data_IF_493231376401
#
_entry.id   IF_493231376401
#
_cell.length_a   1.000
_cell.length_b   1.000
_cell.length_c   1.000
_cell.angle_alpha   90.00
_cell.angle_beta   90.00
_cell.angle_gamma   90.00
#
_symmetry.space_group_name_H-M   'P 1'
#
loop_
_entity.id
_entity.type
_entity.pdbx_description
1 polymer ?
#
# COMPACT_ATOMS: atom_id res chain seq x y z
N UNK A 1 19.53 -7.99 16.49
CA UNK A 1 19.25 -7.73 14.82
C UNK A 1 18.50 -9.00 13.95
N UNK A 2 17.20 -8.93 13.74
CA UNK A 2 16.46 -10.26 13.13
C UNK A 2 17.76 -9.82 11.80
N UNK A 3 18.59 -10.75 11.29
CA UNK A 3 19.20 -10.54 10.19
C UNK A 3 18.15 -11.19 8.84
N UNK A 4 18.35 -10.29 7.68
CA UNK A 4 17.62 -11.15 6.51
C UNK A 4 17.72 -12.37 6.29
N UNK A 5 16.94 -13.31 5.81
CA UNK A 5 17.07 -14.60 5.83
C UNK A 5 17.80 -14.75 4.35
N UNK A 6 18.87 -16.01 4.36
CA UNK A 6 19.04 -16.38 2.99
C UNK A 6 18.57 -16.39 1.98
N UNK A 7 17.34 -17.49 2.37
CA UNK A 7 16.42 -17.85 1.13
C UNK A 7 16.01 -16.49 0.37
N UNK A 8 15.67 -15.60 0.82
CA UNK A 8 15.35 -13.96 0.34
C UNK A 8 16.44 -13.70 -0.63
N UNK A 9 17.96 -13.65 -0.57
CA UNK A 9 18.78 -12.97 -1.38
C UNK A 9 18.60 -14.58 -2.55
N UNK A 10 18.70 -15.68 -2.07
CA UNK A 10 18.78 -16.55 -3.45
C UNK A 10 17.51 -16.26 -4.24
N UNK A 11 16.87 -15.81 -3.47
CA UNK A 11 15.50 -15.56 -4.60
C UNK A 11 15.67 -13.80 -5.53
N UNK A 12 16.88 -13.59 -5.52
CA UNK A 12 15.99 -11.75 -5.39
C UNK A 12 16.22 -11.73 -7.06
N UNK A 13 17.00 -12.48 -7.98
CA UNK A 13 16.57 -12.14 -9.41
C UNK A 13 15.16 -12.75 -9.94
N UNK A 14 14.57 -13.89 -9.80
CA UNK A 14 13.57 -14.12 -9.74
C UNK A 14 12.70 -13.26 -9.41
N UNK A 15 12.43 -13.07 -7.91
CA UNK A 15 11.17 -11.97 -7.54
C UNK A 15 11.58 -10.98 -7.54
N UNK A 16 12.41 -10.31 -8.24
CA UNK A 16 12.40 -9.05 -9.06
C UNK A 16 11.95 -8.87 -9.98
N UNK A 17 12.34 -9.91 -11.15
CA UNK A 17 11.66 -10.17 -12.30
C UNK A 17 9.98 -10.62 -12.32
N UNK A 18 9.73 -11.28 -11.16
CA UNK A 18 8.51 -11.43 -11.05
C UNK A 18 7.16 -10.59 -10.77
N UNK A 19 7.91 -9.81 -9.59
CA UNK A 19 7.69 -8.49 -9.24
C UNK A 19 7.07 -7.62 -10.19
N UNK A 20 8.16 -7.10 -11.19
CA UNK A 20 7.61 -6.39 -12.12
C UNK A 20 6.64 -6.95 -13.15
N UNK A 21 6.79 -7.89 -13.40
CA UNK A 21 5.33 -9.08 -14.46
C UNK A 21 3.96 -8.83 -13.57
N UNK A 22 4.32 -8.73 -12.46
CA UNK A 22 3.14 -8.32 -11.54
C UNK A 22 2.69 -7.13 -11.38
N UNK A 23 3.34 -5.96 -11.59
CA UNK A 23 2.89 -4.99 -11.40
C UNK A 23 2.48 -4.12 -9.79
N UNK A 24 2.97 -4.88 -9.15
CA UNK A 24 2.77 -4.36 -7.65
C UNK A 24 3.79 -4.32 -7.21
N UNK A 25 3.99 -2.65 -6.49
CA UNK A 25 5.87 -2.35 -5.87
C UNK A 25 5.35 -2.50 -4.48
N UNK A 26 4.43 -3.12 -3.77
CA UNK A 26 4.34 -4.21 -2.29
C UNK A 26 4.64 -5.67 -2.59
N UNK A 27 5.18 -5.95 -3.58
CA UNK A 27 5.43 -6.99 -4.09
C UNK A 27 7.40 -7.26 -4.41
N UNK A 28 8.11 -6.49 -4.55
CA UNK A 28 8.66 -5.80 -5.32
C UNK A 28 9.99 -6.76 -3.63
N UNK A 29 11.22 -7.13 -3.92
CA UNK A 29 11.79 -7.36 -3.37
C UNK A 29 12.91 -6.47 -2.54
N UNK A 30 12.96 -5.09 -2.82
CA UNK A 30 13.05 -3.85 -2.18
C UNK A 30 12.02 -4.36 -0.42
N UNK A 31 11.43 -4.13 -1.09
CA UNK A 31 10.02 -3.86 0.50
C UNK A 31 10.35 -5.09 1.05
N UNK A 32 10.33 -6.51 0.71
CA UNK A 32 10.46 -7.49 1.65
C UNK A 32 12.24 -7.22 2.26
N UNK A 33 12.82 -6.98 1.53
CA UNK A 33 14.20 -6.53 2.17
C UNK A 33 14.37 -5.64 3.41
N UNK A 34 13.26 -4.56 2.96
CA UNK A 34 13.42 -3.41 4.53
C UNK A 34 12.64 -4.00 5.35
N UNK A 35 11.50 -5.18 4.89
CA UNK A 35 10.63 -5.38 5.85
C UNK A 35 11.38 -6.37 6.87
N UNK A 36 12.09 -7.43 6.34
CA UNK A 36 12.84 -8.15 7.10
C UNK A 36 13.41 -7.29 7.83
N UNK A 37 14.51 -6.48 7.78
CA UNK A 37 15.38 -5.84 8.52
C UNK A 37 15.03 -5.17 9.62
N UNK A 38 13.81 -4.64 9.68
CA UNK A 38 13.20 -3.82 10.40
C UNK A 38 11.66 -4.23 11.15
N UNK A 39 11.38 -5.21 10.52
CA UNK A 39 9.77 -5.79 11.40
C UNK A 39 9.88 -7.60 10.98
N UNK A 40 11.18 -7.98 11.04
CA UNK A 40 10.95 -9.40 10.68
C UNK A 40 11.62 -10.07 11.96
N UNK A 41 11.54 -9.34 12.96
CA UNK A 41 12.16 -9.85 14.23
C UNK A 41 11.17 -10.90 14.66
N UNK A 42 11.56 -12.15 15.59
CA UNK A 42 11.19 -12.94 15.75
C UNK A 42 9.78 -13.61 14.55
N UNK A 43 10.30 -13.50 13.27
CA UNK A 43 9.76 -14.51 12.50
C UNK A 43 10.23 -15.38 11.50
N UNK A 44 9.90 -16.22 11.16
CA UNK A 44 10.75 -17.70 10.40
C UNK A 44 10.18 -16.94 8.90
N UNK A 45 11.23 -17.36 8.21
CA UNK A 45 10.60 -17.27 6.31
C UNK A 45 9.80 -18.66 6.27
N UNK A 46 9.28 -18.45 5.19
CA UNK A 46 8.59 -19.72 4.69
C UNK A 46 8.20 -19.67 3.52
N UNK A 47 9.35 -19.83 2.39
CA UNK A 47 8.99 -19.51 1.03
C UNK A 47 8.73 -20.55 0.35
N UNK A 48 7.97 -20.38 -0.82
CA UNK A 48 7.27 -21.38 -1.90
C UNK A 48 7.79 -20.67 -3.08
N UNK A 49 8.21 -21.91 -4.37
CA UNK A 49 8.33 -21.45 -5.45
C UNK A 49 7.62 -22.33 -6.46
N UNK A 50 6.91 -21.91 -7.48
CA UNK A 50 6.93 -22.97 -8.22
C UNK A 50 7.33 -22.18 -9.82
N UNK A 51 8.15 -23.72 -10.21
CA UNK A 51 8.67 -23.56 -11.77
C UNK A 51 7.78 -24.46 -12.89
N UNK A 52 7.95 -23.61 -13.94
CA UNK A 52 7.88 -24.16 -15.13
C UNK A 52 8.54 -24.40 -15.98
N UNK A 53 9.27 -24.99 -16.68
CA UNK A 53 10.10 -25.61 -17.80
C UNK A 53 11.63 -24.75 -17.39
N UNK A 54 11.52 -25.17 -16.27
CA UNK A 54 13.09 -25.08 -14.98
C UNK A 54 12.75 -23.26 -14.79
N UNK A 55 12.21 -22.62 -15.55
CA UNK A 55 12.06 -21.13 -14.66
C UNK A 55 11.05 -20.32 -13.55
N UNK A 56 11.37 -20.19 -12.70
CA UNK A 56 10.09 -19.68 -11.84
C UNK A 56 9.49 -19.05 -12.18
N UNK A 57 8.13 -19.44 -11.97
CA UNK A 57 6.53 -18.41 -12.50
C UNK A 57 6.23 -18.25 -11.39
N UNK A 58 5.98 -18.55 -9.84
CA UNK A 58 6.05 -17.81 -8.84
C UNK A 58 6.38 -17.79 -7.95
N UNK A 59 6.45 -16.97 -6.46
CA UNK A 59 7.25 -16.94 -5.12
C UNK A 59 5.93 -16.45 -4.10
N UNK A 60 5.93 -17.61 -3.08
CA UNK A 60 5.17 -17.20 -2.34
C UNK A 60 5.85 -17.04 -0.97
N UNK A 61 5.84 -15.74 -0.85
CA UNK A 61 6.41 -15.14 0.50
C UNK A 61 6.26 -15.40 1.49
N UNK A 62 5.88 -16.00 2.49
CA UNK A 62 5.45 -16.28 3.34
C UNK A 62 6.31 -16.32 4.74
N UNK A 63 5.66 -15.69 5.73
CA UNK A 63 6.55 -16.21 7.23
C UNK A 63 5.04 -16.42 8.08
N UNK A 64 6.40 -17.09 9.28
CA UNK A 64 5.31 -17.74 10.08
C UNK A 64 6.24 -16.67 11.83
N UNK A 65 4.96 -16.70 12.40
CA UNK A 65 5.29 -16.18 13.34
C UNK A 65 3.72 -16.21 14.46
N UNK A 66 4.09 -15.33 15.44
CA UNK A 66 2.80 -15.50 16.71
C UNK A 66 3.44 -16.31 18.02
N UNK A 67 3.15 -15.90 19.33
CA UNK A 67 3.54 -16.85 20.28
C UNK A 67 2.22 -17.55 20.94
N UNK A 68 1.12 -17.56 21.05
CA UNK A 68 0.05 -17.55 21.94
C UNK A 68 -0.65 -18.77 20.20
N UNK A 69 -0.47 -18.56 19.10
CA UNK A 69 -1.14 -18.78 17.84
C UNK A 69 0.09 -19.12 16.94
N UNK A 70 0.20 -19.57 15.96
CA UNK A 70 1.14 -19.83 15.18
C UNK A 70 0.59 -19.27 14.00
N UNK A 71 0.99 -18.07 13.52
CA UNK A 71 0.50 -17.71 12.22
C UNK A 71 1.23 -17.64 11.24
N UNK A 72 0.71 -17.96 10.05
CA UNK A 72 1.32 -17.71 8.64
C UNK A 72 0.68 -16.43 7.76
N UNK A 73 1.48 -15.59 7.55
CA UNK A 73 1.53 -14.94 6.45
C UNK A 73 2.05 -14.14 5.46
N UNK A 74 1.56 -13.63 4.81
CA UNK A 74 2.51 -12.49 3.40
C UNK A 74 3.52 -11.66 3.52
N UNK A 75 5.06 -12.04 3.61
CA UNK A 75 5.57 -10.71 4.41
C UNK A 75 4.96 -9.75 3.31
N UNK A 76 5.51 -8.44 4.37
CA UNK A 76 4.34 -6.96 3.60
C UNK A 76 3.39 -6.80 4.56
N UNK A 77 2.94 -7.87 5.17
CA UNK A 77 2.13 -7.67 6.07
C UNK A 77 2.10 -6.36 7.12
N UNK A 78 0.86 -5.59 7.46
CA UNK A 78 1.23 -4.53 8.59
C UNK A 78 1.51 -3.70 7.49
N UNK A 79 2.23 -3.43 6.62
CA UNK A 79 2.71 -2.04 5.84
C UNK A 79 2.48 -2.32 4.57
N UNK A 80 2.16 -2.98 3.50
CA UNK A 80 1.62 -3.45 2.50
C UNK A 80 0.39 -2.81 2.16
N UNK A 81 -0.30 -2.29 1.75
CA UNK A 81 -1.84 -2.11 1.18
C UNK A 81 -2.20 -3.33 0.29
N UNK A 82 -1.52 -3.95 -0.34
CA UNK A 82 -1.77 -5.10 -1.37
C UNK A 82 -0.31 -6.20 -1.18
N UNK A 83 -0.87 -7.30 -0.39
CA UNK A 83 0.02 -8.52 -0.48
C UNK A 83 -0.88 -9.52 -1.60
N UNK A 84 0.26 -10.79 -1.58
CA UNK A 84 -0.25 -11.89 -2.01
C UNK A 84 1.21 -12.88 -3.09
N UNK A 85 0.45 -13.82 -3.77
CA UNK A 85 1.85 -14.10 -4.62
C UNK A 85 2.44 -13.37 -5.77
N UNK A 86 3.87 -13.45 -5.82
CA UNK A 86 4.62 -12.88 -6.65
C UNK A 86 4.66 -13.23 -7.98
N UNK A 87 3.53 -13.57 -9.01
CA UNK A 87 3.79 -13.78 -10.06
C UNK A 87 3.17 -12.90 -11.22
N UNK A 88 2.85 -13.42 -12.72
CA UNK A 88 2.32 -12.88 -13.66
C UNK A 88 0.73 -13.00 -13.53
N UNK A 89 -0.22 -12.00 -13.47
CA UNK A 89 -1.33 -12.47 -13.50
C UNK A 89 -2.08 -13.74 -14.04
N UNK A 90 -1.61 -14.04 -15.00
CA UNK A 90 -2.10 -15.34 -15.85
C UNK A 90 -1.75 -16.82 -14.56
N UNK A 91 -0.50 -16.69 -13.89
CA UNK A 91 0.10 -17.84 -13.26
C UNK A 91 -0.90 -17.58 -11.84
N UNK A 92 -1.66 -16.97 -11.32
CA UNK A 92 -2.25 -16.30 -10.10
C UNK A 92 -2.75 -18.10 -9.91
N UNK A 93 -3.45 -19.04 -10.33
CA UNK A 93 -4.56 -19.70 -10.05
C UNK A 93 -3.36 -21.40 -10.31
N UNK A 94 -1.94 -21.11 -10.61
CA UNK A 94 -1.11 -22.15 -10.04
C UNK A 94 0.02 -21.69 -8.66
N UNK A 95 0.36 -20.47 -8.12
CA UNK A 95 0.43 -19.96 -7.18
C UNK A 95 -0.31 -20.48 -5.80
N UNK A 96 -1.66 -19.96 -6.49
CA UNK A 96 -2.62 -20.13 -5.62
C UNK A 96 -2.71 -21.84 -5.20
N UNK A 97 -2.76 -22.43 -6.22
CA UNK A 97 -2.87 -24.08 -5.88
C UNK A 97 -1.04 -24.49 -4.98
N UNK A 98 -0.58 -23.92 -5.10
CA UNK A 98 0.82 -24.29 -4.19
C UNK A 98 0.67 -23.87 -3.06
N UNK A 99 0.03 -22.41 -2.97
CA UNK A 99 -0.08 -21.96 -1.78
C UNK A 99 -1.21 -23.00 -1.27
N UNK A 100 -1.99 -23.40 -1.27
CA UNK A 100 -3.27 -23.99 -0.32
C UNK A 100 -2.32 -25.58 -0.50
N UNK A 101 -1.26 -26.04 -0.69
CA UNK A 101 -0.02 -27.39 -1.05
C UNK A 101 0.65 -26.98 0.18
N UNK A 102 1.05 -25.73 1.01
CA UNK A 102 1.81 -25.23 1.38
C UNK A 102 1.10 -25.16 2.35
N UNK A 103 -0.32 -24.66 2.59
CA UNK A 103 -0.98 -24.55 3.88
C UNK A 103 -1.55 -25.92 4.50
N UNK A 104 -1.38 -27.08 3.69
CA UNK A 104 -1.55 -28.63 4.27
C UNK A 104 -0.26 -28.88 4.58
N UNK A 105 1.31 -28.32 4.64
CA UNK A 105 2.20 -29.20 5.09
C UNK A 105 2.78 -28.33 6.00
N UNK A 106 2.64 -26.78 5.89
CA UNK A 106 3.31 -26.00 7.37
C UNK A 106 2.98 -26.08 8.48
N UNK A 107 3.69 -26.28 9.40
CA UNK A 107 2.59 -26.44 10.80
C UNK A 107 2.67 -24.18 11.04
N UNK A 108 1.29 -24.40 11.42
CA UNK A 108 0.43 -22.82 12.12
C UNK A 108 -0.76 -23.50 11.95
N UNK A 109 -1.69 -22.02 13.11
CA UNK A 109 -2.66 -22.51 13.19
C UNK A 109 -3.71 -21.53 12.65
N UNK A 110 -3.43 -20.37 12.33
CA UNK A 110 -3.81 -19.60 11.75
C UNK A 110 -3.54 -18.73 10.24
N UNK A 111 -3.73 -19.00 8.89
CA UNK A 111 -3.38 -18.19 8.02
C UNK A 111 -4.22 -16.99 7.48
N UNK A 112 -3.76 -15.90 8.09
CA UNK A 112 -3.68 -14.46 7.72
C UNK A 112 -3.31 -13.95 6.60
N UNK A 113 -4.21 -13.51 5.60
CA UNK A 113 -4.24 -12.67 4.41
C UNK A 113 -4.18 -11.77 4.70
N UNK A 114 -4.03 -10.32 4.57
CA UNK A 114 -4.02 -8.82 5.07
C UNK A 114 -4.04 -8.45 3.73
N UNK A 115 -5.33 -8.17 3.44
CA UNK A 115 -5.24 -7.23 1.70
C UNK A 115 -4.87 -7.49 0.56
N UNK A 116 -5.68 -8.67 -0.18
CA UNK A 116 -5.43 -8.80 -1.16
C UNK A 116 -6.41 -8.05 -2.07
N UNK A 117 -5.86 -8.05 -3.72
CA UNK A 117 -6.90 -7.03 -4.51
C UNK A 117 -7.94 -7.70 -4.52
N UNK A 118 -9.05 -7.46 -5.10
CA UNK A 118 -9.91 -7.94 -4.65
C UNK A 118 -10.35 -8.62 -6.36
N UNK A 119 -9.94 -7.84 -7.27
CA UNK A 119 -9.66 -8.31 -8.71
C UNK A 119 -9.49 -9.52 -9.08
N UNK A 120 -8.22 -10.33 -7.92
CA UNK A 120 -7.50 -11.04 -8.48
C UNK A 120 -8.51 -12.65 -7.94
N UNK A 121 -9.69 -12.50 -7.54
CA UNK A 121 -10.65 -13.40 -6.94
C UNK A 121 -10.26 -14.62 -5.79
N UNK A 122 -9.21 -14.17 -4.48
CA UNK A 122 -8.91 -14.95 -4.24
C UNK A 122 -10.05 -15.79 -3.32
N UNK A 123 -11.29 -15.27 -3.23
CA UNK A 123 -12.10 -16.02 -2.88
C UNK A 123 -12.33 -17.19 -3.19
N UNK A 124 -12.35 -17.21 -4.67
CA UNK A 124 -12.83 -18.78 -5.05
C UNK A 124 -11.39 -19.47 -5.41
N UNK A 125 -9.88 -18.60 -5.12
CA UNK A 125 -8.94 -19.45 -5.24
C UNK A 125 -8.02 -20.42 -4.00
N UNK A 126 -8.67 -19.39 -2.94
CA UNK A 126 -8.78 -20.04 -1.59
C UNK A 126 -9.82 -20.96 -1.25
N UNK A 127 -10.79 -20.51 -1.78
CA UNK A 127 -11.89 -21.34 -1.62
C UNK A 127 -12.40 -21.35 -0.02
N UNK A 128 -12.29 -19.71 0.21
CA UNK A 128 -12.39 -19.32 1.64
C UNK A 128 -13.31 -17.67 1.47
N UNK A 129 -14.56 -17.29 2.22
CA UNK A 129 -14.88 -16.13 2.28
C UNK A 129 -13.87 -14.82 2.56
N UNK A 130 -13.92 -13.40 2.20
CA UNK A 130 -13.47 -12.69 2.64
C UNK A 130 -13.50 -12.31 4.22
N UNK A 131 -13.16 -12.41 5.63
CA UNK A 131 -12.97 -11.78 6.72
C UNK A 131 -13.53 -9.92 6.67
N UNK A 132 -12.80 -9.58 5.93
CA UNK A 132 -12.94 -8.18 5.85
C UNK A 132 -12.91 -7.83 4.37
N UNK A 133 -13.84 -6.68 3.80
CA UNK A 133 -13.50 -6.09 2.67
C UNK A 133 -13.60 -4.29 2.92
N UNK A 134 -12.52 -4.04 2.15
CA UNK A 134 -11.93 -2.65 2.42
C UNK A 134 -11.98 -2.17 0.77
N UNK A 135 -12.38 -0.63 0.55
CA UNK A 135 -12.26 0.43 -0.23
C UNK A 135 -10.84 0.78 -0.80
N UNK A 136 -10.81 0.14 -1.76
CA UNK A 136 -9.10 0.59 -2.59
C UNK A 136 -9.74 1.50 -3.93
N UNK A 137 -9.77 2.28 -4.35
CA UNK A 137 -10.33 3.10 -5.29
C UNK A 137 -9.10 3.73 -5.86
N UNK A 138 -9.18 3.70 -7.71
CA UNK A 138 -8.34 3.37 -8.61
C UNK A 138 -9.26 4.89 -9.89
N UNK A 139 -7.92 5.36 -10.34
CA UNK A 139 -8.16 5.88 -11.84
C UNK A 139 -7.41 4.86 -12.96
N UNK A 140 -8.04 4.51 -13.64
CA UNK A 140 -7.76 3.89 -14.42
C UNK A 140 -7.85 5.26 -15.91
N UNK A 141 -6.64 5.29 -15.76
CA UNK A 141 -6.44 6.11 -17.23
C UNK A 141 -6.91 5.64 -18.74
N UNK A 142 -7.32 6.30 -19.78
CA UNK A 142 -7.83 6.04 -21.02
C UNK A 142 -7.34 7.07 -21.70
N UNK A 143 -6.69 8.30 -21.40
CA UNK A 143 -5.96 8.87 -22.35
C UNK A 143 -4.44 9.39 -21.61
N UNK A 144 -3.58 9.87 -22.27
CA UNK A 144 -2.24 10.75 -21.29
C UNK A 144 -2.50 12.08 -21.46
N UNK A 145 -3.46 12.45 -21.83
CA UNK A 145 -3.97 13.84 -22.00
C UNK A 145 -4.63 14.79 -20.87
N UNK A 146 -4.42 15.56 -20.51
CA UNK A 146 -5.00 16.20 -18.99
C UNK A 146 -6.38 16.99 -19.54
N UNK A 147 -6.67 17.35 -19.90
CA UNK A 147 -7.65 18.24 -20.72
C UNK A 147 -8.78 17.38 -20.96
N UNK A 148 -8.69 16.29 -21.66
CA UNK A 148 -9.19 15.28 -21.92
C UNK A 148 -9.76 14.28 -21.11
N UNK A 149 -8.62 13.86 -20.09
CA UNK A 149 -9.44 13.42 -18.83
C UNK A 149 -10.08 14.08 -17.99
N UNK A 150 -9.74 15.29 -17.94
CA UNK A 150 -10.86 16.89 -17.22
C UNK A 150 -12.38 16.64 -17.76
N UNK A 151 -12.10 16.69 -19.47
CA UNK A 151 -13.64 16.54 -19.92
C UNK A 151 -14.49 15.31 -19.10
N UNK A 152 -13.88 14.20 -19.36
CA UNK A 152 -14.33 12.96 -18.74
C UNK A 152 -14.84 12.82 -17.40
N UNK A 153 -14.51 13.93 -16.67
CA UNK A 153 -14.76 14.00 -15.24
C UNK A 153 -16.27 15.01 -14.92
N UNK A 154 -16.85 14.33 -13.89
CA UNK A 154 -18.02 15.74 -13.68
C UNK A 154 -17.70 17.57 -13.30
N UNK A 155 -18.81 17.97 -13.80
CA UNK A 155 -18.62 19.59 -13.99
C UNK A 155 -17.77 20.12 -12.43
N UNK A 156 -18.56 19.58 -11.57
CA UNK A 156 -18.11 19.98 -10.39
C UNK A 156 -16.34 19.61 -10.52
N UNK A 157 -15.84 18.64 -10.59
CA UNK A 157 -14.48 18.41 -10.09
C UNK A 157 -13.84 19.16 -11.37
N UNK A 158 -14.10 18.99 -12.50
CA UNK A 158 -13.22 20.18 -13.02
C UNK A 158 -13.22 21.43 -12.68
N UNK A 159 -14.21 22.36 -11.97
CA UNK A 159 -14.38 23.34 -11.38
C UNK A 159 -13.67 23.43 -10.14
N UNK A 160 -13.58 22.45 -9.70
CA UNK A 160 -12.64 22.53 -7.80
C UNK A 160 -11.24 22.29 -8.29
N UNK A 161 -11.17 21.57 -9.39
CA UNK A 161 -9.28 21.29 -9.69
C UNK A 161 -8.48 22.43 -10.39
N UNK A 162 -9.54 23.63 -11.33
CA UNK A 162 -8.88 24.65 -11.61
C UNK A 162 -8.85 25.98 -10.77
N UNK A 163 -10.11 25.79 -9.83
CA UNK A 163 -10.45 26.84 -8.89
C UNK A 163 -9.69 27.23 -7.74
N UNK A 164 -9.87 25.99 -7.27
CA UNK A 164 -8.79 26.20 -5.70
C UNK A 164 -7.36 26.29 -6.31
N UNK A 165 -6.85 25.38 -7.08
CA UNK A 165 -5.09 25.75 -7.64
C UNK A 165 -4.97 27.03 -8.09
N UNK A 166 -5.71 27.64 -8.87
CA UNK A 166 -5.62 29.22 -9.04
C UNK A 166 -5.97 30.13 -8.57
N UNK A 167 -6.44 30.18 -7.06
CA UNK A 167 -6.53 30.69 -5.88
C UNK A 167 -5.30 30.41 -4.57
N UNK A 168 -4.86 29.19 -5.07
CA UNK A 168 -3.73 29.37 -3.97
C UNK A 168 -2.55 30.14 -4.31
N UNK A 169 -2.38 30.11 -5.63
CA UNK A 169 -1.63 30.60 -6.89
C UNK A 169 -1.80 32.13 -6.56
N UNK A 170 -2.68 32.43 -6.86
CA UNK A 170 -2.64 34.29 -6.51
C UNK A 170 -2.87 34.75 -5.40
N UNK A 171 -3.23 33.76 -4.25
CA UNK A 171 -3.28 34.38 -2.66
C UNK A 171 -1.83 33.91 -1.77
N UNK A 172 -1.59 32.81 -2.22
CA UNK A 172 -0.41 32.29 -1.53
C UNK A 172 0.73 31.92 -2.74
N UNK A 173 1.10 31.86 -3.74
CA UNK A 173 2.07 31.43 -4.08
C UNK A 173 2.52 30.26 -4.24
N UNK A 174 1.65 29.34 -4.44
CA UNK A 174 1.60 28.21 -4.93
C UNK A 174 2.75 27.67 -5.57
N UNK A 175 3.78 26.83 -5.14
CA UNK A 175 4.70 26.13 -5.90
C UNK A 175 4.90 24.08 -5.36
N UNK A 176 5.30 23.74 -6.50
CA UNK A 176 5.22 22.26 -6.24
C UNK A 176 6.40 22.04 -6.56
N UNK A 177 7.08 20.93 -5.67
CA UNK A 177 8.53 20.75 -5.67
C UNK A 177 8.45 18.97 -5.45
N UNK A 178 9.44 17.96 -6.35
CA UNK A 178 9.51 16.85 -6.15
C UNK A 178 10.80 16.92 -5.75
N UNK A 179 10.76 15.18 -5.42
CA UNK A 179 12.16 15.06 -4.54
C UNK A 179 12.85 14.09 -5.71
N UNK A 180 14.05 15.01 -6.52
CA UNK A 180 14.81 14.71 -7.70
C UNK A 180 16.43 13.93 -7.02
N UNK A 181 16.73 14.33 -6.31
CA UNK A 181 17.83 13.98 -5.52
C UNK A 181 18.25 13.69 -4.44
N UNK A 182 19.10 12.75 -4.10
CA UNK A 182 19.12 11.85 -3.06
C UNK A 182 19.74 12.82 -1.92
N UNK A 183 20.32 13.74 -1.92
CA UNK A 183 20.15 15.04 -0.62
C UNK A 183 19.16 15.10 0.18
N UNK A 184 18.32 15.63 -1.02
CA UNK A 184 16.54 16.20 -0.54
C UNK A 184 15.82 14.88 0.41
N UNK A 185 16.43 13.40 -0.50
CA UNK A 185 15.29 12.35 -0.08
C UNK A 185 15.03 12.65 1.81
N UNK A 186 16.22 12.10 2.69
CA UNK A 186 15.82 12.09 3.93
C UNK A 186 15.34 13.74 4.38
N UNK A 187 15.26 15.12 3.92
CA UNK A 187 14.91 16.14 4.57
C UNK A 187 13.16 16.22 4.27
N UNK A 188 13.11 15.70 2.76
CA UNK A 188 11.75 15.28 2.11
C UNK A 188 10.84 13.88 3.07
N UNK A 189 11.29 13.11 3.54
CA UNK A 189 10.90 12.15 4.25
C UNK A 189 10.46 12.35 5.48
N UNK A 190 11.34 13.53 5.96
CA UNK A 190 10.96 14.24 7.63
C UNK A 190 10.10 14.96 7.56
N UNK A 191 9.55 15.93 6.01
CA UNK A 191 8.33 16.67 5.75
C UNK A 191 7.50 15.72 5.86
N UNK A 192 7.32 14.78 4.90
CA UNK A 192 6.23 13.67 4.93
C UNK A 192 5.66 13.01 6.17
N UNK A 193 6.56 12.79 7.01
CA UNK A 193 6.24 12.37 8.83
C UNK A 193 5.16 13.49 9.32
N UNK A 194 6.25 14.81 9.54
CA UNK A 194 5.62 15.78 10.03
C UNK A 194 4.31 16.33 9.50
N UNK A 195 4.42 16.43 8.26
CA UNK A 195 2.98 16.88 7.88
C UNK A 195 1.69 15.81 7.93
N UNK A 196 2.48 14.64 8.06
CA UNK A 196 1.42 13.12 8.21
C UNK A 196 0.89 13.58 9.99
N UNK A 197 1.77 13.75 10.92
CA UNK A 197 1.80 13.69 12.26
C UNK A 197 1.04 15.10 12.54
N UNK A 198 0.98 16.03 11.98
CA UNK A 198 0.16 17.12 11.96
C UNK A 198 -1.50 16.98 11.51
N UNK A 199 -1.61 16.45 10.28
CA UNK A 199 -2.97 16.09 10.29
C UNK A 199 -3.79 15.16 10.64
N UNK A 200 -3.05 14.25 11.75
CA UNK A 200 -3.57 12.75 12.10
C UNK A 200 -3.26 13.01 13.57
N UNK A 201 -2.50 13.61 14.30
CA UNK A 201 -1.81 13.75 15.70
C UNK A 201 -0.84 13.19 15.69
N UNK A 202 -0.22 13.37 16.58
CA UNK A 202 1.29 12.87 16.69
C UNK A 202 1.42 11.55 17.75
N UNK A 203 1.82 10.89 16.97
CA UNK A 203 2.47 8.93 17.60
C UNK A 203 0.47 8.65 17.18
N UNK A 204 -0.35 9.19 16.28
CA UNK A 204 -1.80 8.53 16.34
C UNK A 204 -1.59 6.97 15.16
N UNK A 205 -0.63 7.24 14.54
CA UNK A 205 -0.87 6.05 13.15
C UNK A 205 0.48 5.41 13.04
N UNK A 206 0.98 4.18 12.89
CA UNK A 206 2.33 3.37 13.28
C UNK A 206 2.99 3.61 12.17
N UNK A 207 2.26 4.60 10.99
CA UNK A 207 3.58 5.11 10.26
C UNK A 207 4.55 6.04 11.00
N UNK A 208 4.27 6.49 11.91
CA UNK A 208 4.69 7.76 12.45
C UNK A 208 5.95 6.72 13.65
N UNK A 209 5.47 5.69 14.13
CA UNK A 209 6.25 5.41 14.85
C UNK A 209 7.36 4.10 14.80
N UNK A 210 8.26 4.12 14.96
CA UNK A 210 9.30 2.74 15.50
C UNK A 210 8.60 1.28 15.40
N UNK A 211 8.99 0.08 15.06
CA UNK A 211 9.94 0.47 13.68
C UNK A 211 9.13 0.91 12.59
N UNK A 212 8.06 1.52 12.11
CA UNK A 212 7.96 1.40 10.97
C UNK A 212 8.06 2.96 10.10
N UNK A 213 8.11 3.73 10.98
CA UNK A 213 9.43 4.93 10.47
C UNK A 213 10.50 4.42 10.04
N UNK A 214 11.47 3.24 10.65
CA UNK A 214 12.65 3.10 9.89
C UNK A 214 12.85 2.29 8.49
N UNK A 215 11.42 1.29 9.06
CA UNK A 215 10.99 0.42 7.25
C UNK A 215 10.80 1.31 6.46
N UNK A 216 9.77 2.78 6.47
CA UNK A 216 9.65 3.37 5.36
C UNK A 216 11.26 4.79 4.99
N UNK A 217 12.04 5.27 5.94
CA UNK A 217 13.31 5.20 5.24
C UNK A 217 13.94 4.67 4.51
N UNK A 218 14.22 3.22 5.11
CA UNK A 218 14.92 2.10 3.85
C UNK A 218 14.29 1.87 2.81
N UNK A 219 12.55 1.67 2.98
CA UNK A 219 12.31 1.12 1.33
C UNK A 219 12.13 2.40 1.02
N UNK A 220 11.97 3.49 1.33
CA UNK A 220 11.83 4.75 0.22
C UNK A 220 13.58 5.13 -0.39
N UNK A 221 14.34 4.65 0.47
CA UNK A 221 15.69 4.61 -0.45
C UNK A 221 15.79 4.25 -1.41
N UNK A 222 15.46 2.73 -1.14
CA UNK A 222 16.07 1.64 -2.21
C UNK A 222 14.98 1.34 -3.50
N UNK A 223 13.47 2.25 -3.11
CA UNK A 223 12.58 2.47 -4.24
C UNK A 223 13.01 4.11 -4.82
N UNK A 224 14.12 5.07 -3.85
CA UNK A 224 14.63 6.11 -4.71
C UNK A 224 16.13 5.72 -5.81
N UNK A 225 16.68 4.60 -5.75
CA UNK A 225 17.66 4.13 -5.89
C UNK A 225 17.53 3.49 -7.67
N UNK A 226 16.22 2.94 -6.94
CA UNK A 226 15.63 2.45 -8.56
C UNK A 226 14.47 3.25 -8.70
N UNK A 227 14.28 4.42 -9.12
CA UNK A 227 13.95 5.46 -9.67
C UNK A 227 12.10 5.64 -9.25
N UNK A 228 11.88 4.39 -8.31
CA UNK A 228 10.51 4.28 -8.41
C UNK A 228 9.62 5.24 -7.03
N UNK A 229 10.52 5.69 -6.02
CA UNK A 229 10.27 7.14 -5.33
C UNK A 229 9.22 7.97 -6.21
N UNK A 230 8.21 8.36 -5.66
CA UNK A 230 7.00 9.87 -5.79
C UNK A 230 7.42 10.64 -4.56
N UNK A 231 7.85 11.50 -4.24
CA UNK A 231 7.58 12.45 -3.03
C UNK A 231 7.16 13.89 -3.98
N UNK A 232 5.88 14.59 -3.95
CA UNK A 232 5.77 15.39 -4.22
C UNK A 232 5.37 16.79 -3.11
N UNK A 233 5.88 17.72 -2.74
CA UNK A 233 5.58 18.80 -1.87
C UNK A 233 5.10 20.02 -2.03
N UNK A 234 3.96 20.20 -1.55
CA UNK A 234 3.28 21.85 -1.87
C UNK A 234 3.50 22.35 -0.88
N UNK A 235 4.17 24.02 -1.54
CA UNK A 235 4.71 25.22 -1.05
C UNK A 235 3.62 26.16 -1.04
N UNK A 236 3.39 26.60 -0.12
CA UNK A 236 2.77 28.02 0.22
C UNK A 236 3.64 28.92 0.36
N UNK A 237 3.73 30.29 0.04
CA UNK A 237 4.67 31.30 0.21
C UNK A 237 6.29 31.01 0.58
N UNK A 238 6.89 30.02 -0.03
CA UNK A 238 7.92 29.40 0.56
C UNK A 238 7.87 28.20 1.61
N UNK A 239 6.58 28.23 2.05
CA UNK A 239 7.09 27.33 2.83
C UNK A 239 5.79 25.98 2.83
N UNK A 240 6.48 24.93 3.55
CA UNK A 240 5.67 23.60 3.27
C UNK A 240 4.35 23.30 3.52
N UNK A 241 3.44 23.08 3.09
CA UNK A 241 1.76 22.96 3.31
C UNK A 241 1.30 21.87 3.19
N UNK A 242 1.52 21.22 2.20
CA UNK A 242 1.36 19.60 1.95
C UNK A 242 2.40 18.62 1.43
N UNK A 243 2.53 17.46 1.86
CA UNK A 243 3.69 16.27 1.58
C UNK A 243 2.46 15.19 0.40
N UNK A 244 2.98 14.62 -0.36
CA UNK A 244 2.52 13.13 -0.93
C UNK A 244 3.37 12.55 -1.16
N UNK A 245 3.54 11.14 -0.70
CA UNK A 245 4.26 10.26 -0.59
C UNK A 245 3.94 8.78 -1.31
N UNK A 246 4.74 8.50 -2.34
CA UNK A 246 4.24 7.13 -3.36
C UNK A 246 5.20 6.87 -3.67
N UNK A 247 4.31 5.44 -4.73
CA UNK A 247 5.60 5.19 -6.05
C UNK A 247 5.36 4.89 -6.88
N UNK A 248 5.92 5.01 -8.15
CA UNK A 248 5.72 4.31 -9.55
C UNK A 248 6.46 3.22 -9.71
N UNK A 249 5.61 2.22 -10.29
CA UNK A 249 5.69 0.44 -10.52
C UNK A 249 4.92 0.42 -11.64
N UNK A 250 5.56 -0.24 -12.20
CA UNK A 250 4.91 -1.20 -13.53
C UNK A 250 4.33 -0.04 -14.31
N UNK A 251 2.97 0.22 -14.31
CA UNK A 251 2.01 1.35 -15.29
C UNK A 251 1.65 2.23 -14.42
N UNK A 252 1.38 1.95 -13.47
CA UNK A 252 0.62 2.79 -12.43
C UNK A 252 1.64 3.50 -11.54
N UNK A 253 0.78 4.71 -11.02
CA UNK A 253 1.31 6.01 -9.58
C UNK A 253 0.38 4.97 -8.54
N UNK A 254 1.23 4.67 -7.37
CA UNK A 254 0.36 4.23 -6.21
C UNK A 254 0.73 5.18 -5.15
N UNK A 255 -0.29 5.73 -4.53
CA UNK A 255 -0.48 6.91 -3.65
C UNK A 255 -0.91 6.40 -2.37
N UNK A 256 0.55 6.49 -1.35
CA UNK A 256 0.59 5.52 -0.09
C UNK A 256 0.51 6.46 1.18
N UNK A 257 1.04 7.46 0.96
CA UNK A 257 0.60 8.55 2.02
C UNK A 257 0.51 9.77 1.74
N UNK A 258 -0.09 10.34 2.97
CA UNK A 258 0.08 12.21 3.08
C UNK A 258 -0.29 13.27 3.90
N UNK A 259 0.32 13.78 3.96
CA UNK A 259 0.22 14.87 5.03
C UNK A 259 -0.07 16.04 4.48
N UNK A 260 -0.94 16.80 5.87
CA UNK A 260 -1.01 18.64 5.34
C UNK A 260 -0.68 19.05 6.75
N UNK A 261 -0.57 20.89 6.67
CA UNK A 261 -0.96 21.22 7.40
C UNK A 261 -1.97 22.10 8.06
N UNK A 262 -2.48 21.87 9.47
CA UNK A 262 -3.68 22.20 9.67
C UNK A 262 -3.49 23.77 9.62
N UNK A 263 -2.67 24.31 9.90
CA UNK A 263 -2.64 26.13 10.07
C UNK A 263 -2.65 26.50 9.03
N UNK A 264 -2.80 25.97 7.63
CA UNK A 264 -3.17 26.63 6.18
C UNK A 264 -4.63 26.96 6.22
N UNK A 265 -5.62 26.49 7.43
CA UNK A 265 -7.12 26.25 7.40
C UNK A 265 -7.53 25.83 5.86
N UNK A 266 -9.20 26.05 5.84
CA UNK A 266 -9.51 25.80 4.76
C UNK A 266 -9.27 25.78 2.74
N UNK A 267 -7.90 25.92 3.33
CA UNK A 267 -7.05 26.10 1.65
C UNK A 267 -7.02 25.08 0.79
N UNK A 268 -7.62 23.90 0.83
CA UNK A 268 -8.04 22.73 0.05
C UNK A 268 -6.28 22.58 -0.89
N UNK A 269 -5.11 22.42 0.15
CA UNK A 269 -3.58 22.36 -0.32
C UNK A 269 -3.62 20.63 -1.00
N UNK A 270 -4.21 19.80 0.28
CA UNK A 270 -4.02 18.80 0.21
C UNK A 270 -4.95 18.18 -1.36
N UNK A 271 -6.16 18.96 -1.22
CA UNK A 271 -7.12 18.36 -2.72
C UNK A 271 -5.78 18.98 -4.02
N UNK A 272 -5.33 20.28 -3.77
CA UNK A 272 -4.72 20.64 -5.09
C UNK A 272 -3.67 19.80 -5.50
N UNK A 273 -2.71 19.50 -4.08
CA UNK A 273 -1.66 18.51 -4.31
C UNK A 273 -1.66 16.97 -5.10
N UNK A 274 -3.05 16.55 -4.49
CA UNK A 274 -3.83 15.12 -5.09
C UNK A 274 -4.20 15.37 -6.30
N UNK A 275 -4.28 16.53 -7.06
CA UNK A 275 -5.04 16.44 -8.72
C UNK A 275 -3.90 17.10 -8.74
N UNK A 276 -2.38 17.72 -8.29
CA UNK A 276 -1.15 17.93 -9.18
C UNK A 276 -0.63 16.32 -9.73
N UNK A 277 -0.74 15.74 -8.51
CA UNK A 277 0.21 14.04 -8.58
C UNK A 277 -0.77 13.60 -9.63
N UNK A 278 -2.32 13.21 -9.39
CA UNK A 278 -2.92 12.69 -10.52
C UNK A 278 -1.94 13.06 -12.26
N UNK A 279 -2.78 14.63 -12.25
CA UNK A 279 -2.54 15.44 -13.40
C UNK A 279 -0.64 15.00 -14.08
N UNK A 280 0.21 14.57 -12.93
CA UNK A 280 1.83 14.55 -14.05
C UNK A 280 1.64 12.85 -13.86
N UNK A 281 0.81 11.81 -13.54
CA UNK A 281 0.71 10.85 -13.75
C UNK A 281 -0.11 10.49 -14.83
N UNK A 282 -0.97 10.89 -15.67
CA UNK A 282 -1.79 11.94 -16.63
C UNK A 282 -0.44 11.54 -17.69
N UNK A 283 -0.20 12.60 -17.87
CA UNK A 283 0.91 13.30 -18.48
C UNK A 283 2.11 12.19 -18.61
N UNK A 284 2.19 11.74 -17.50
CA UNK A 284 3.75 10.38 -17.89
C UNK A 284 3.26 9.50 -18.41
N UNK A 285 1.79 9.55 -18.80
CA UNK A 285 1.36 8.01 -19.64
C UNK A 285 0.82 6.91 -18.62
N UNK A 286 1.02 6.78 -17.72
CA UNK A 286 0.43 5.93 -16.80
C UNK A 286 -0.71 5.46 -17.09
N UNK A 287 -1.10 3.92 -16.79
CA UNK A 287 -2.24 2.99 -17.15
C UNK A 287 -3.37 3.60 -15.62
N UNK A 288 -2.30 3.42 -14.58
CA UNK A 288 -3.61 4.04 -13.39
C UNK A 288 -3.25 4.83 -12.18
N UNK A 289 -3.94 5.37 -11.36
CA UNK A 289 -3.50 5.82 -9.88
C UNK A 289 -4.35 5.09 -9.15
N UNK A 290 -3.79 3.76 -8.18
CA UNK A 290 -4.13 3.50 -7.04
C UNK A 290 -4.36 4.41 -6.13
N UNK A 291 -5.29 4.69 -5.43
CA UNK A 291 -5.34 5.79 -4.09
C UNK A 291 -5.16 4.79 -2.76
N UNK A 292 -5.26 3.48 -2.85
CA UNK A 292 -4.84 2.34 -2.10
C UNK A 292 -6.07 2.46 -0.90
N UNK A 293 -5.49 1.70 0.46
CA UNK A 293 -6.56 1.37 0.97
C UNK A 293 -7.33 2.88 1.85
N UNK A 294 -8.83 2.63 1.94
CA UNK A 294 -9.40 3.64 2.47
C UNK A 294 -10.40 4.32 1.30
N UNK A 295 -11.88 4.45 2.04
CA UNK A 295 -12.98 4.77 1.28
C UNK A 295 -13.32 6.21 1.04
N UNK A 296 -12.56 7.32 1.48
CA UNK A 296 -12.20 8.69 1.97
C UNK A 296 -13.05 9.33 0.64
N UNK A 297 -14.15 10.06 1.38
CA UNK A 297 -14.67 10.86 0.10
C UNK A 297 -14.25 10.97 -0.76
N UNK A 298 -13.77 11.71 -0.72
CA UNK A 298 -12.14 12.90 -1.71
C UNK A 298 -11.69 11.78 -2.46
N UNK A 299 -11.14 10.65 -2.40
CA UNK A 299 -10.59 9.44 -3.66
C UNK A 299 -11.79 9.11 -4.67
N UNK A 300 -12.99 8.59 -4.19
CA UNK A 300 -14.61 8.63 -4.63
C UNK A 300 -14.42 9.82 -6.15
N UNK A 301 -13.91 10.85 -5.63
CA UNK A 301 -14.40 12.01 -6.65
C UNK A 301 -13.41 11.71 -7.87
N UNK A 302 -12.27 11.00 -7.54
CA UNK A 302 -11.44 10.37 -8.47
C UNK A 302 -11.60 9.28 -9.32
N UNK A 303 -11.81 8.50 -8.99
CA UNK A 303 -11.69 7.16 -8.57
C UNK A 303 -13.05 6.89 -10.16
N UNK A 304 -12.56 5.97 -10.82
CA UNK A 304 -13.43 5.24 -11.57
C UNK A 304 -13.79 3.97 -11.86
N UNK A 305 -12.86 3.17 -10.72
CA UNK A 305 -12.97 2.08 -9.99
C UNK A 305 -12.99 1.79 -8.53
N UNK A 306 -13.62 1.23 -8.36
CA UNK A 306 -12.56 0.23 -6.82
C UNK A 306 -13.16 -1.05 -6.65
N UNK A 307 -11.58 -1.53 -6.74
CA UNK A 307 -11.61 -3.17 -6.78
C UNK A 307 -11.60 -3.94 -5.26
N UNK A 308 -11.37 -3.14 -4.38
CA UNK A 308 -11.20 -3.50 -3.07
C UNK A 308 -10.27 -4.34 -3.04
N UNK A 309 -9.93 -4.48 -1.20
CA UNK A 309 -9.24 -5.27 -1.04
C UNK A 309 -10.16 -6.02 0.36
N UNK A 310 -9.47 -7.30 -0.04
CA UNK A 310 -10.03 -8.50 0.72
C UNK A 310 -8.66 -9.08 2.01
N UNK A 311 -9.38 -9.10 2.80
CA UNK A 311 -8.51 -9.90 3.92
C UNK A 311 -9.06 -10.86 4.11
N UNK A 312 -8.59 -11.96 4.65
CA UNK A 312 -9.18 -13.43 5.20
C UNK A 312 -8.35 -13.89 6.62
N UNK A 313 -9.19 -15.44 6.88
CA UNK A 313 -8.72 -15.63 8.34
C UNK A 313 -9.07 -17.65 8.00
N UNK A 314 -8.01 -18.02 7.44
CA UNK A 314 -8.28 -19.58 7.19
C UNK A 314 -7.71 -20.30 8.63
N UNK A 315 -8.47 -20.83 9.24
CA UNK A 315 -8.10 -21.64 10.36
C UNK A 315 -7.90 -23.26 10.04
N UNK A 316 -6.54 -23.61 10.24
CA UNK A 316 -6.10 -24.70 9.55
C UNK A 316 -6.10 -26.12 10.65
N UNK A 317 -6.64 -25.62 12.18
CA UNK A 317 -6.78 -26.76 13.01
C UNK A 317 -7.73 -26.23 14.13
N UNK A 318 -8.36 -27.01 15.47
CA UNK A 318 -9.07 -26.95 16.28
C UNK A 318 -8.70 -25.73 16.72
N UNK A 319 -7.20 -25.64 17.44
CA UNK A 319 -6.84 -24.32 18.02
C UNK A 319 -6.93 -23.25 17.34
N UNK A 320 -6.53 -23.16 16.11
CA UNK A 320 -7.15 -21.94 15.34
C UNK A 320 -8.62 -21.25 15.07
N UNK A 321 -9.22 -22.54 14.47
CA UNK A 321 -10.72 -22.30 14.87
C UNK A 321 -11.43 -21.21 16.09
N UNK A 322 -10.46 -21.75 17.43
CA UNK A 322 -10.99 -21.20 18.89
C UNK A 322 -10.36 -19.82 18.59
N UNK A 323 -9.21 -19.84 18.85
CA UNK A 323 -8.12 -19.17 18.58
C UNK A 323 -8.99 -17.83 17.40
N UNK A 324 -9.86 -17.92 16.07
CA UNK A 324 -10.33 -17.01 15.35
C UNK A 324 -11.59 -16.84 16.08
N UNK A 325 -12.56 -17.60 16.79
CA UNK A 325 -13.77 -17.39 17.32
C UNK A 325 -13.70 -16.69 17.99
N UNK A 326 -12.65 -16.67 19.31
CA UNK A 326 -12.57 -15.57 20.12
C UNK A 326 -11.91 -14.38 20.03
N UNK A 327 -11.43 -14.21 18.96
CA UNK A 327 -11.08 -13.30 18.19
C UNK A 327 -12.25 -11.80 17.66
N UNK A 328 -13.20 -12.65 16.94
CA UNK A 328 -14.64 -12.25 16.41
C UNK A 328 -15.41 -11.77 17.94
N UNK A 329 -15.17 -12.88 18.87
CA UNK A 329 -16.34 -12.15 19.91
C UNK A 329 -15.39 -10.63 20.02
N UNK A 330 -14.09 -10.65 20.89
CA UNK A 330 -13.48 -9.58 21.54
C UNK A 330 -13.91 -8.64 20.60
N UNK A 331 -13.80 -8.46 19.01
CA UNK A 331 -13.92 -7.28 18.40
C UNK A 331 -15.65 -7.09 18.48
N UNK A 332 -16.48 -8.03 18.35
CA UNK A 332 -17.69 -7.58 18.74
C UNK A 332 -17.85 -7.17 19.72
N UNK A 333 -17.64 -6.96 20.95
CA UNK A 333 -17.61 -6.51 21.89
C UNK A 333 -17.04 -4.99 22.41
N UNK A 334 -15.85 -5.05 21.61
CA UNK A 334 -15.52 -3.86 21.73
C UNK A 334 -16.20 -2.85 20.89
N UNK A 335 -16.84 -3.47 19.35
CA UNK A 335 -17.65 -2.45 18.70
C UNK A 335 -19.03 -2.03 19.54
N UNK A 336 -19.72 -3.20 20.70
CA UNK A 336 -20.34 -2.60 21.52
C UNK A 336 -20.55 -1.63 22.37
N UNK A 337 -19.11 -1.47 22.71
CA UNK A 337 -18.72 -0.88 23.97
C UNK A 337 -18.60 0.51 23.51
N UNK A 338 -17.98 0.89 22.11
CA UNK A 338 -17.60 1.73 21.64
C UNK A 338 -19.39 2.78 21.41
N UNK A 339 -19.64 2.13 20.79
CA UNK A 339 -21.35 2.44 20.80
C UNK A 339 -22.39 2.90 21.99
N UNK A 340 -22.00 2.51 23.23
CA UNK A 340 -22.47 2.81 24.50
C UNK A 340 -21.72 3.81 25.30
N UNK A 341 -20.22 4.27 24.79
CA UNK A 341 -20.06 5.30 24.98
C UNK A 341 -19.82 6.69 24.77
N UNK A 342 -20.63 6.95 23.60
CA UNK A 342 -20.54 7.76 22.57
C UNK A 342 -22.14 7.89 22.37
N UNK A 343 -23.03 8.04 23.23
CA UNK A 343 -24.38 8.41 23.46
C UNK A 343 -24.53 8.59 24.70
#
# INVERSE_FOLDING_TARGET
MSGRPAELEALRDDWSRLAEESGNIFLTWELADAWWRHLGAGREPVFGSVRRDGRTVAVLPLHRGGRALRTLRFVGAGVADQVGAICAPEDLPTAAGELRRMLGEVPHDLFLVDRVDGAEGWSALLGAEPAVHEASPVIEFETSDWDEFLAGRSANFRQQAGKYERRLVRDHALSYRFTSDGAQLERDLDLVFELHARRWGTGTTEFQQEPMRSFHREFARLAFERGWLRIWIAELNGRPAAAWYGFRFGDADWSYQSGRDPAVGETSVGWVLSVHAVRESVRDGMRAYKFLLGGEEYKSRFATADHGLDSFVIPRNARGRLGHFAGRAAQRARAVSIRRSGG
#
